data_IF_968658882651
#
_entry.id   IF_968658882651
#
_cell.length_a   1.000
_cell.length_b   1.000
_cell.length_c   1.000
_cell.angle_alpha   90.00
_cell.angle_beta   90.00
_cell.angle_gamma   90.00
#
_symmetry.space_group_name_H-M   'P 1'
#
loop_
_entity.id
_entity.type
_entity.pdbx_description
1 polymer ?
#
# COMPACT_ATOMS: atom_id res chain seq x y z
N UNK A 1 -8.00 20.46 23.66
CA UNK A 1 -7.77 20.30 22.36
C UNK A 1 -6.10 20.32 21.88
N UNK A 2 -5.21 20.78 22.51
CA UNK A 2 -4.20 20.53 22.29
C UNK A 2 -3.06 19.48 22.45
N UNK A 3 -3.47 18.53 23.59
CA UNK A 3 -3.13 17.25 23.90
C UNK A 3 -3.54 16.19 22.57
N UNK A 4 -4.62 16.37 21.58
CA UNK A 4 -4.23 15.23 20.90
C UNK A 4 -3.56 15.99 19.05
N UNK A 5 -3.14 16.96 19.29
CA UNK A 5 -2.33 17.81 18.20
C UNK A 5 -0.77 17.18 18.82
N UNK A 6 -0.49 17.12 19.85
CA UNK A 6 0.85 17.20 20.25
C UNK A 6 0.91 15.42 20.25
N UNK A 7 0.20 14.59 20.98
CA UNK A 7 0.19 12.88 20.35
C UNK A 7 0.81 13.13 18.32
N UNK A 8 -0.66 13.52 17.56
CA UNK A 8 -0.46 13.15 16.00
C UNK A 8 1.28 13.62 15.83
N UNK A 9 1.28 14.86 16.28
CA UNK A 9 3.07 15.38 15.97
C UNK A 9 3.88 14.17 16.57
N UNK A 10 3.88 13.65 18.10
CA UNK A 10 4.71 12.76 18.13
C UNK A 10 4.45 11.48 16.94
N UNK A 11 3.72 11.05 16.83
CA UNK A 11 3.44 9.81 16.06
C UNK A 11 3.96 10.29 14.61
N UNK A 12 3.45 11.41 13.91
CA UNK A 12 4.55 11.56 12.80
C UNK A 12 6.34 11.74 13.20
N UNK A 13 6.51 12.30 14.54
CA UNK A 13 7.89 12.32 13.98
C UNK A 13 8.28 10.88 14.24
N UNK A 14 7.60 10.05 15.18
CA UNK A 14 8.15 8.95 15.36
C UNK A 14 8.39 7.58 14.11
N UNK A 15 7.30 7.75 13.12
CA UNK A 15 6.86 7.60 11.99
C UNK A 15 8.58 7.82 11.32
N UNK A 16 8.94 8.99 11.22
CA UNK A 16 9.70 9.71 10.31
C UNK A 16 10.90 8.98 11.05
N UNK A 17 11.13 9.03 11.80
CA UNK A 17 12.21 8.26 12.40
C UNK A 17 12.60 6.84 12.68
N UNK A 18 11.29 6.03 12.21
CA UNK A 18 11.34 4.57 11.85
C UNK A 18 11.61 4.66 10.89
N UNK A 19 11.46 5.27 9.55
CA UNK A 19 11.43 5.03 8.26
C UNK A 19 13.01 5.46 7.89
N UNK A 20 13.54 6.69 8.90
CA UNK A 20 15.26 6.87 8.64
C UNK A 20 16.00 5.49 8.80
N UNK A 21 15.52 5.10 10.37
CA UNK A 21 16.00 3.77 10.78
C UNK A 21 15.91 2.84 9.82
N UNK A 22 14.97 2.35 9.20
CA UNK A 22 14.67 1.17 8.31
C UNK A 22 15.73 1.26 7.40
N UNK A 23 15.36 2.70 6.02
CA UNK A 23 16.82 2.96 5.31
C UNK A 23 17.97 2.51 6.05
N UNK A 24 18.31 2.94 7.00
CA UNK A 24 19.74 2.85 7.56
C UNK A 24 20.38 1.61 7.93
N UNK A 25 19.41 0.77 8.55
CA UNK A 25 19.48 -1.17 8.28
C UNK A 25 19.60 -1.83 7.34
N UNK A 26 18.53 -0.97 6.27
CA UNK A 26 18.52 -1.24 4.52
C UNK A 26 19.72 -1.57 4.24
N UNK A 27 20.55 -0.06 4.23
CA UNK A 27 21.95 -0.10 3.81
C UNK A 27 23.03 -0.64 4.26
N UNK A 28 22.78 -0.68 5.64
CA UNK A 28 24.25 -1.04 6.44
C UNK A 28 24.00 -2.71 5.48
N UNK A 29 22.68 -3.44 5.75
CA UNK A 29 22.95 -4.52 5.29
C UNK A 29 23.22 -5.39 3.89
N UNK A 30 22.96 -4.26 2.88
CA UNK A 30 23.47 -3.89 1.67
C UNK A 30 24.80 -4.05 1.40
N UNK A 31 25.39 -3.15 2.21
CA UNK A 31 26.83 -2.90 2.41
C UNK A 31 28.11 -4.08 3.05
N UNK A 32 27.54 -4.44 3.86
CA UNK A 32 28.25 -5.89 4.83
C UNK A 32 27.94 -7.02 4.38
N UNK A 33 27.07 -7.35 3.23
CA UNK A 33 26.63 -8.51 2.46
C UNK A 33 25.55 -9.07 3.32
N UNK A 34 24.86 -8.81 4.08
CA UNK A 34 23.54 -9.33 4.87
C UNK A 34 22.14 -9.69 3.73
N UNK A 35 22.31 -8.70 2.55
CA UNK A 35 21.18 -9.38 1.72
C UNK A 35 22.02 -8.50 0.43
N UNK A 36 21.36 -8.67 -0.62
CA UNK A 36 21.86 -7.99 -1.79
C UNK A 36 20.81 -8.55 -3.17
N UNK A 37 20.50 -7.96 -4.60
CA UNK A 37 20.01 -7.78 -5.20
C UNK A 37 19.59 -9.39 -5.92
N UNK A 38 19.15 -9.88 -6.08
CA UNK A 38 18.92 -11.36 -6.33
C UNK A 38 19.20 -11.58 -8.32
N UNK A 39 19.84 -11.74 -8.98
CA UNK A 39 20.51 -11.79 -9.71
C UNK A 39 20.77 -10.33 -11.04
N UNK A 40 22.07 -9.79 -9.85
CA UNK A 40 22.45 -8.93 -9.68
C UNK A 40 23.21 -8.26 -10.95
N UNK A 41 24.18 -9.09 -11.77
CA UNK A 41 24.37 -9.28 -12.83
C UNK A 41 24.01 -9.68 -14.12
N UNK A 42 22.62 -9.62 -13.49
CA UNK A 42 21.69 -9.28 -15.10
C UNK A 42 20.61 -7.95 -14.43
N UNK A 43 21.64 -7.08 -13.92
CA UNK A 43 20.88 -6.10 -13.43
C UNK A 43 19.61 -6.11 -12.40
N UNK A 44 19.52 -7.39 -11.97
CA UNK A 44 18.99 -7.57 -10.86
C UNK A 44 17.13 -7.67 -10.77
N UNK A 45 16.43 -8.39 -9.78
CA UNK A 45 14.72 -7.78 -9.63
C UNK A 45 14.75 -7.17 -8.75
N UNK A 46 13.45 -6.36 -9.01
CA UNK A 46 12.89 -5.43 -8.47
C UNK A 46 12.62 -6.33 -7.12
N UNK A 47 12.26 -5.59 -5.80
CA UNK A 47 12.59 -6.18 -4.43
C UNK A 47 12.48 -7.60 -4.43
N UNK A 48 13.90 -8.27 -5.47
CA UNK A 48 13.89 -9.79 -4.43
C UNK A 48 15.25 -10.11 -3.86
N UNK A 49 15.50 -10.37 -3.09
CA UNK A 49 16.73 -10.14 -2.80
C UNK A 49 16.99 -11.76 -2.22
N UNK A 50 18.59 -12.36 -2.31
CA UNK A 50 19.44 -13.37 -1.77
C UNK A 50 19.84 -12.89 -0.61
N UNK A 51 20.40 -13.77 0.49
CA UNK A 51 20.73 -13.65 1.74
C UNK A 51 22.32 -13.84 1.36
N UNK A 52 23.19 -13.42 2.23
CA UNK A 52 24.37 -13.44 2.21
C UNK A 52 24.48 -14.41 2.66
N UNK A 53 25.85 -14.57 3.51
CA UNK A 53 26.75 -15.35 4.20
C UNK A 53 26.19 -15.08 5.65
N UNK A 54 26.25 -13.93 5.87
CA UNK A 54 25.77 -13.77 7.84
C UNK A 54 24.45 -13.56 7.49
N UNK A 55 23.57 -13.05 6.45
CA UNK A 55 22.07 -13.16 6.57
C UNK A 55 21.68 -13.93 6.63
N UNK A 56 22.13 -15.56 6.22
CA UNK A 56 21.45 -16.65 5.95
C UNK A 56 21.33 -17.08 7.34
N UNK A 57 22.65 -16.72 8.25
CA UNK A 57 22.82 -16.90 9.51
C UNK A 57 21.94 -16.59 10.29
N UNK A 58 21.76 -15.19 10.14
CA UNK A 58 20.76 -14.36 11.25
C UNK A 58 19.09 -15.16 10.90
N UNK A 59 18.95 -15.06 9.49
CA UNK A 59 17.62 -15.78 9.19
C UNK A 59 17.34 -16.97 10.05
N UNK A 60 18.41 -18.36 9.39
CA UNK A 60 17.93 -19.26 9.78
C UNK A 60 17.89 -19.59 11.85
N UNK A 61 19.20 -18.44 12.46
CA UNK A 61 19.00 -18.26 14.16
C UNK A 61 17.70 -17.98 14.38
N UNK A 62 17.13 -16.87 13.75
CA UNK A 62 15.74 -16.52 13.66
C UNK A 62 14.45 -17.76 13.96
N UNK A 63 14.40 -18.52 12.25
CA UNK A 63 13.45 -19.47 12.39
C UNK A 63 13.69 -20.50 13.99
N UNK A 64 14.77 -21.00 14.03
CA UNK A 64 15.21 -21.98 15.22
C UNK A 64 14.16 -21.32 16.42
N UNK A 65 15.11 -20.42 16.74
CA UNK A 65 14.38 -19.20 17.72
C UNK A 65 12.82 -19.41 17.88
N UNK A 66 12.29 -18.35 16.91
CA UNK A 66 10.75 -18.83 16.99
C UNK A 66 10.31 -20.16 17.01
N UNK A 67 10.57 -21.06 16.33
CA UNK A 67 10.39 -22.91 16.33
C UNK A 67 10.45 -23.05 17.49
N UNK A 68 12.05 -23.03 18.11
CA UNK A 68 11.87 -23.29 19.64
C UNK A 68 10.56 -22.77 20.98
N UNK A 69 10.59 -21.50 20.53
CA UNK A 69 10.14 -20.70 21.76
C UNK A 69 8.84 -20.96 21.42
N UNK A 70 8.30 -20.81 19.93
CA UNK A 70 6.51 -21.58 20.27
C UNK A 70 6.35 -23.06 20.72
N UNK A 71 7.49 -24.08 20.08
CA UNK A 71 6.67 -25.35 20.67
C UNK A 71 7.03 -25.76 21.25
N UNK A 72 8.47 -25.49 22.28
CA UNK A 72 8.99 -26.09 23.47
C UNK A 72 8.54 -25.00 25.01
N UNK A 73 7.88 -23.66 24.56
CA UNK A 73 7.57 -23.12 25.65
C UNK A 73 5.87 -23.04 25.73
N UNK A 74 5.27 -23.89 25.27
CA UNK A 74 3.48 -23.55 25.34
C UNK A 74 3.27 -25.38 24.68
N UNK A 75 2.67 -25.72 25.74
CA UNK A 75 2.38 -26.94 25.86
C UNK A 75 0.87 -27.03 25.00
N UNK A 76 -0.01 -26.79 24.56
CA UNK A 76 -0.79 -26.35 23.99
C UNK A 76 -0.59 -26.07 22.14
N UNK A 77 0.84 -25.72 21.98
CA UNK A 77 1.23 -25.46 20.57
C UNK A 77 2.18 -26.78 20.19
N UNK A 78 1.88 -27.49 19.08
CA UNK A 78 2.81 -28.82 18.28
C UNK A 78 3.04 -27.80 17.11
N UNK A 79 4.33 -28.35 16.16
CA UNK A 79 4.55 -28.10 15.09
C UNK A 79 4.40 -28.92 14.19
N UNK A 80 3.68 -28.82 12.89
CA UNK A 80 3.65 -29.54 11.75
C UNK A 80 4.13 -28.89 10.55
N UNK A 81 4.19 -29.62 9.60
CA UNK A 81 5.06 -29.58 8.28
C UNK A 81 4.22 -29.76 7.58
N UNK A 82 3.14 -28.97 7.05
CA UNK A 82 2.22 -29.24 5.88
C UNK A 82 2.90 -29.21 4.31
N UNK A 83 2.45 -30.40 3.53
CA UNK A 83 2.41 -30.10 2.12
C UNK A 83 2.08 -28.68 1.51
N UNK A 84 3.25 -28.26 0.55
CA UNK A 84 3.03 -26.83 0.06
C UNK A 84 1.60 -27.08 -0.92
N UNK A 85 1.96 -28.14 -1.91
CA UNK A 85 0.58 -28.72 -2.81
C UNK A 85 -0.73 -29.49 -1.93
N UNK A 86 -1.77 -28.41 -2.08
CA UNK A 86 -2.79 -29.01 -1.10
C UNK A 86 -4.15 -28.88 -2.25
N UNK A 87 -4.71 -29.40 -2.04
CA UNK A 87 -6.35 -29.77 -2.25
C UNK A 87 -6.87 -28.39 -2.77
N UNK A 88 -7.51 -28.34 -4.03
CA UNK A 88 -8.06 -26.99 -4.12
C UNK A 88 -9.31 -26.52 -3.59
N UNK A 89 -9.99 -27.55 -2.73
CA UNK A 89 -10.70 -27.00 -1.99
C UNK A 89 -10.49 -26.47 -0.94
N UNK A 90 -9.41 -26.72 0.01
CA UNK A 90 -8.61 -26.57 0.99
C UNK A 90 -8.67 -24.51 0.85
N UNK A 91 -7.84 -23.86 -0.44
CA UNK A 91 -8.01 -22.79 -1.16
C UNK A 91 -9.21 -21.92 -0.88
N UNK A 92 -10.22 -22.76 -1.42
CA UNK A 92 -11.61 -22.50 -1.55
C UNK A 92 -12.49 -22.52 -0.07
N UNK A 93 -12.40 -22.98 0.60
CA UNK A 93 -12.76 -22.93 2.21
C UNK A 93 -12.09 -21.64 3.22
N UNK A 94 -10.93 -21.81 2.94
CA UNK A 94 -9.84 -20.61 3.43
C UNK A 94 -10.14 -19.35 2.78
N UNK A 95 -10.85 -19.08 1.79
CA UNK A 95 -11.71 -18.42 0.78
C UNK A 95 -10.33 -17.42 0.17
N UNK A 96 -9.16 -18.31 -0.23
CA UNK A 96 -8.02 -17.37 -0.87
C UNK A 96 -8.37 -17.58 -3.24
N UNK A 97 -9.23 -18.67 -2.62
CA UNK A 97 -9.75 -18.22 -4.50
C UNK A 97 -10.19 -17.29 -4.74
N UNK A 98 -10.95 -16.55 -3.67
CA UNK A 98 -11.73 -15.48 -3.87
C UNK A 98 -11.76 -14.68 -3.47
N UNK A 99 -10.72 -14.17 -3.01
CA UNK A 99 -9.76 -12.75 -2.31
C UNK A 99 -8.61 -12.83 -3.21
N UNK A 100 -8.18 -13.87 -4.47
CA UNK A 100 -7.21 -13.77 -4.87
C UNK A 100 -7.22 -12.80 -6.65
N UNK A 101 -8.36 -12.44 -6.69
CA UNK A 101 -8.84 -11.72 -7.62
C UNK A 101 -8.45 -10.57 -8.15
N UNK A 102 -6.80 -10.14 -7.93
CA UNK A 102 -6.14 -8.90 -8.62
C UNK A 102 -6.74 -7.94 -9.70
N UNK A 103 -7.47 -7.29 -9.84
CA UNK A 103 -8.17 -7.02 -11.02
C UNK A 103 -6.77 -5.92 -11.90
N UNK A 104 -6.33 -6.61 -13.06
CA UNK A 104 -4.91 -6.57 -13.43
C UNK A 104 -5.58 -5.49 -14.72
N UNK A 105 -4.82 -4.16 -14.84
CA UNK A 105 -5.10 -3.37 -15.82
C UNK A 105 -3.76 -3.17 -16.99
N UNK A 106 -3.42 -3.47 -18.24
CA UNK A 106 -2.13 -2.98 -18.92
C UNK A 106 -2.64 -1.88 -19.79
N UNK A 107 -1.11 -0.95 -19.52
CA UNK A 107 -1.21 0.18 -20.37
C UNK A 107 -0.56 -0.11 -21.85
N UNK A 108 -0.79 -0.19 -22.98
CA UNK A 108 -0.25 -0.29 -24.15
C UNK A 108 0.22 0.17 -24.39
N UNK A 109 1.11 1.49 -24.63
CA UNK A 109 1.87 2.48 -24.56
C UNK A 109 3.34 2.11 -23.84
N UNK A 110 3.17 2.27 -22.25
CA UNK A 110 4.37 1.31 -21.39
C UNK A 110 4.63 0.32 -21.56
N UNK A 111 3.82 -0.62 -21.79
CA UNK A 111 3.79 -2.15 -21.70
C UNK A 111 3.59 -2.44 -20.63
N UNK A 112 3.43 -2.13 -19.41
CA UNK A 112 3.60 -2.15 -18.28
C UNK A 112 1.81 -2.40 -17.54
N UNK A 113 2.03 -3.39 -16.44
CA UNK A 113 0.78 -3.41 -16.12
C UNK A 113 0.59 -3.73 -14.68
N UNK A 114 -0.58 -2.61 -14.34
CA UNK A 114 -0.95 -2.69 -12.97
C UNK A 114 -2.48 -2.95 -12.52
N UNK A 115 -2.23 -2.81 -11.10
CA UNK A 115 -3.41 -2.87 -10.38
C UNK A 115 -4.65 -2.12 -10.71
N UNK A 116 -5.79 -2.27 -10.90
CA UNK A 116 -6.60 -1.10 -11.38
C UNK A 116 -7.08 -0.37 -10.15
N UNK A 117 -7.45 -1.16 -8.80
CA UNK A 117 -7.65 -1.23 -7.88
C UNK A 117 -6.94 -0.09 -6.88
N UNK A 118 -5.00 -0.43 -7.02
CA UNK A 118 -4.60 0.38 -6.95
C UNK A 118 -4.48 1.80 -7.00
N UNK A 119 -4.32 1.68 -8.78
CA UNK A 119 -4.65 3.43 -9.64
C UNK A 119 -6.24 4.34 -9.58
N UNK A 120 -6.85 3.12 -8.57
CA UNK A 120 -8.44 3.85 -8.03
C UNK A 120 -8.12 4.60 -6.75
N UNK A 121 -7.07 3.65 -6.23
CA UNK A 121 -7.11 4.26 -4.40
C UNK A 121 -5.81 5.73 -4.19
N UNK A 122 -5.02 5.89 -5.73
CA UNK A 122 -4.47 6.66 -5.69
C UNK A 122 -5.01 7.93 -6.49
N UNK A 123 -5.57 7.81 -7.33
CA UNK A 123 -7.09 8.63 -7.40
C UNK A 123 -7.40 9.35 -6.19
N UNK A 124 -8.04 8.58 -5.04
CA UNK A 124 -8.96 9.18 -4.00
C UNK A 124 -7.74 9.67 -3.63
N UNK A 125 -6.75 9.45 -3.07
CA UNK A 125 -5.23 9.73 -2.32
C UNK A 125 -5.14 11.37 -2.89
N UNK A 126 -5.04 11.75 -4.22
CA UNK A 126 -5.04 12.96 -4.94
C UNK A 126 -6.38 14.06 -4.60
N UNK A 127 -7.61 13.33 -4.27
CA UNK A 127 -8.53 14.26 -3.55
C UNK A 127 -8.10 14.58 -2.58
N UNK A 128 -8.12 13.69 -1.37
CA UNK A 128 -7.50 13.93 0.26
C UNK A 128 -6.44 14.77 0.08
N UNK A 129 -5.21 14.44 -0.95
CA UNK A 129 -4.18 15.55 -0.87
C UNK A 129 -4.64 16.88 -1.12
N UNK A 130 -5.50 16.88 -2.17
CA UNK A 130 -6.06 18.69 -2.35
C UNK A 130 -7.08 18.95 -1.28
N UNK A 131 -7.69 18.49 -0.86
CA UNK A 131 -8.35 18.56 0.38
C UNK A 131 -7.18 19.36 1.14
N UNK A 132 -6.29 18.77 1.57
CA UNK A 132 -5.12 18.99 2.44
C UNK A 132 -4.84 19.94 2.61
N UNK A 133 -4.57 20.37 1.14
CA UNK A 133 -3.45 21.56 0.46
C UNK A 133 -4.37 22.87 0.86
N UNK A 134 -5.76 23.16 0.23
CA UNK A 134 -6.57 24.15 0.58
C UNK A 134 -6.67 24.29 1.99
N UNK A 135 -7.02 23.24 3.08
CA UNK A 135 -6.82 23.45 4.28
C UNK A 135 -5.68 24.07 5.05
N UNK A 136 -4.17 23.62 4.53
CA UNK A 136 -3.22 24.32 4.84
C UNK A 136 -2.82 25.75 4.11
N UNK A 137 -3.37 25.41 2.68
CA UNK A 137 -3.58 27.39 2.48
C UNK A 137 -4.16 28.17 3.79
N UNK A 138 -5.54 27.77 3.74
CA UNK A 138 -6.60 28.38 4.39
C UNK A 138 -5.88 28.69 6.34
N UNK A 139 -5.07 27.55 6.66
CA UNK A 139 -4.45 27.82 8.20
C UNK A 139 -3.41 29.16 8.22
N UNK A 140 -2.60 28.63 7.26
CA UNK A 140 -1.71 29.59 7.15
C UNK A 140 -2.26 31.30 7.11
N UNK A 141 -3.54 31.47 6.18
CA UNK A 141 -3.79 32.59 5.97
C UNK A 141 -4.54 33.74 7.30
N UNK A 142 -5.34 32.28 7.79
CA UNK A 142 -6.09 32.95 8.96
C UNK A 142 -5.17 32.66 10.30
N UNK A 143 -4.51 32.40 10.56
CA UNK A 143 -3.84 31.85 12.05
C UNK A 143 -4.30 31.31 12.68
N UNK A 144 -4.29 31.39 14.24
CA UNK A 144 -4.53 30.76 15.42
C UNK A 144 -6.03 30.64 15.44
N UNK A 145 -6.71 31.45 14.76
CA UNK A 145 -8.60 31.65 14.85
C UNK A 145 -8.86 30.85 13.87
N UNK A 146 -8.35 29.72 13.01
CA UNK A 146 -8.64 28.98 12.07
C UNK A 146 -8.98 27.77 12.66
N UNK A 147 -10.25 26.88 12.34
CA UNK A 147 -10.82 26.17 12.47
C UNK A 147 -11.23 25.11 11.01
N UNK A 148 -10.61 24.24 11.17
CA UNK A 148 -9.80 23.38 10.21
C UNK A 148 -11.65 22.16 9.79
N UNK A 149 -11.99 22.13 10.49
CA UNK A 149 -13.52 21.05 10.81
C UNK A 149 -14.33 22.03 10.37
N UNK A 150 -14.79 23.75 10.80
CA UNK A 150 -15.61 24.21 10.06
C UNK A 150 -15.22 24.76 8.39
N UNK A 151 -13.83 24.82 8.30
CA UNK A 151 -13.59 25.14 6.68
C UNK A 151 -13.61 24.09 6.23
N UNK A 152 -13.55 22.85 6.72
CA UNK A 152 -13.69 21.31 5.59
C UNK A 152 -15.42 21.22 5.43
N UNK A 153 -15.61 22.13 6.23
CA UNK A 153 -17.64 21.82 5.85
C UNK A 153 -18.18 23.01 5.23
N UNK A 154 -17.70 24.25 4.97
CA UNK A 154 -18.52 24.99 4.50
C UNK A 154 -17.60 26.15 3.25
N UNK A 155 -16.31 25.29 3.13
CA UNK A 155 -15.55 26.09 1.99
C UNK A 155 -16.37 25.52 0.57
N UNK A 156 -16.45 25.73 -0.06
CA UNK A 156 -17.02 25.01 -1.96
C UNK A 156 -16.05 24.28 -2.59
N UNK A 157 -14.84 24.97 -2.47
CA UNK A 157 -13.85 23.94 -3.25
C UNK A 157 -13.72 22.23 -2.24
N UNK A 158 -13.42 23.03 -0.92
CA UNK A 158 -13.55 21.62 -0.32
C UNK A 158 -14.60 20.91 -0.50
N UNK A 159 -15.77 21.53 -0.59
CA UNK A 159 -16.95 20.34 -0.47
C UNK A 159 -16.75 19.92 -1.99
N UNK A 160 -16.59 20.49 -3.62
CA UNK A 160 -16.53 19.58 -4.52
C UNK A 160 -15.39 18.83 -4.33
N UNK A 161 -14.33 18.82 -3.95
CA UNK A 161 -12.74 17.93 -3.81
C UNK A 161 -14.24 16.18 -2.98
N UNK A 162 -14.36 16.83 -1.63
CA UNK A 162 -14.75 15.89 -0.93
C UNK A 162 -16.24 15.02 -1.69
N UNK A 163 -17.01 15.80 -2.30
CA UNK A 163 -18.55 15.29 -3.07
C UNK A 163 -17.48 14.22 -4.31
N UNK A 164 -16.30 14.99 -5.35
CA UNK A 164 -15.61 13.96 -6.09
C UNK A 164 -15.08 12.76 -5.27
N UNK A 165 -14.59 13.01 -4.31
CA UNK A 165 -13.63 11.87 -3.71
C UNK A 165 -14.88 10.54 -3.18
N UNK A 166 -16.05 11.14 -2.66
CA UNK A 166 -17.18 10.41 -2.02
C UNK A 166 -17.74 9.35 -3.15
N UNK A 167 -17.90 9.92 -4.32
CA UNK A 167 -18.55 9.42 -5.61
C UNK A 167 -17.59 8.69 -5.56
N UNK A 168 -16.26 9.01 -6.41
CA UNK A 168 -15.07 7.75 -6.88
C UNK A 168 -15.64 6.98 -5.57
N UNK A 169 -14.99 7.13 -4.80
CA UNK A 169 -15.34 6.09 -3.23
C UNK A 169 -15.88 5.12 -3.94
N UNK A 170 -17.39 5.66 -3.45
CA UNK A 170 -18.98 4.73 -3.60
C UNK A 170 -18.79 3.86 -4.85
N UNK A 171 -18.87 4.30 -5.84
CA UNK A 171 -18.38 3.45 -7.15
C UNK A 171 -16.98 2.46 -7.11
N UNK A 172 -16.12 2.64 -6.63
CA UNK A 172 -15.10 1.66 -6.72
C UNK A 172 -15.33 0.82 -5.70
N UNK A 173 -15.63 1.00 -4.73
CA UNK A 173 -16.76 -0.20 -3.65
C UNK A 173 -17.81 -1.09 -4.08
N UNK A 174 -18.66 -0.28 -4.77
CA UNK A 174 -19.75 -1.18 -5.29
C UNK A 174 -19.14 -2.02 -6.25
N UNK A 175 -18.22 -1.43 -6.97
CA UNK A 175 -17.55 -2.25 -8.10
C UNK A 175 -16.77 -3.05 -7.50
N UNK A 176 -15.94 -3.01 -6.58
CA UNK A 176 -14.98 -4.13 -6.08
C UNK A 176 -15.72 -5.07 -5.38
N UNK A 177 -17.24 -4.97 -5.01
CA UNK A 177 -17.84 -5.95 -3.98
C UNK A 177 -18.95 -6.24 -4.83
N UNK A 178 -19.28 -6.26 -6.36
CA UNK A 178 -20.00 -6.99 -7.23
C UNK A 178 -18.92 -7.62 -8.08
N UNK A 179 -17.36 -7.20 -7.89
CA UNK A 179 -16.46 -7.82 -8.76
C UNK A 179 -16.66 -7.68 -10.58
N UNK A 180 -17.05 -6.29 -10.49
CA UNK A 180 -17.29 -5.62 -11.42
C UNK A 180 -16.25 -4.86 -12.25
N UNK A 181 -15.11 -6.06 -13.32
CA UNK A 181 -13.70 -5.16 -13.49
C UNK A 181 -14.34 -4.08 -14.66
N UNK A 182 -15.60 -4.42 -15.62
CA UNK A 182 -15.78 -3.61 -16.34
C UNK A 182 -16.38 -1.92 -16.01
N UNK A 183 -16.96 -2.23 -14.74
CA UNK A 183 -17.30 -0.76 -14.16
C UNK A 183 -15.68 -0.21 -13.68
N UNK A 184 -14.12 -0.91 -13.11
CA UNK A 184 -13.63 -0.14 -12.73
C UNK A 184 -12.92 0.27 -14.07
N UNK A 185 -12.77 -0.47 -14.88
CA UNK A 185 -11.75 0.30 -16.02
C UNK A 185 -12.80 1.43 -16.45
N UNK A 186 -14.39 1.74 -16.43
CA UNK A 186 -14.94 2.53 -16.36
C UNK A 186 -14.53 3.94 -15.97
N UNK A 187 -14.88 3.66 -14.62
CA UNK A 187 -14.25 4.49 -13.69
C UNK A 187 -12.21 5.06 -13.95
N UNK A 188 -11.88 4.48 -14.32
CA UNK A 188 -10.49 4.75 -14.57
C UNK A 188 -10.56 5.57 -15.91
N UNK A 189 -11.41 5.66 -16.46
CA UNK A 189 -11.38 6.25 -17.86
C UNK A 189 -12.43 7.59 -17.97
N UNK A 190 -13.45 7.77 -17.12
CA UNK A 190 -14.15 8.93 -16.36
C UNK A 190 -13.55 9.93 -15.46
N UNK A 191 -12.82 9.20 -14.59
CA UNK A 191 -11.58 10.05 -13.82
C UNK A 191 -10.43 10.57 -14.54
N UNK A 192 -10.14 9.64 -15.76
CA UNK A 192 -9.11 10.37 -16.52
C UNK A 192 -8.02 9.67 -16.23
N UNK A 193 -7.87 8.58 -15.06
CA UNK A 193 -6.83 8.38 -14.67
C UNK A 193 -5.53 7.78 -15.53
N UNK A 194 -4.05 8.60 -15.83
CA UNK A 194 -3.22 8.01 -16.36
C UNK A 194 -2.04 7.22 -16.16
N UNK A 195 -1.72 6.28 -16.83
CA UNK A 195 -0.52 5.75 -16.69
C UNK A 195 0.86 6.40 -15.89
N UNK A 196 1.21 5.98 -14.90
CA UNK A 196 2.36 6.78 -14.06
C UNK A 196 3.62 6.68 -14.90
N UNK A 197 3.58 6.12 -16.10
CA UNK A 197 5.33 6.23 -16.58
C UNK A 197 5.04 6.49 -18.04
N UNK A 198 3.85 6.34 -18.59
CA UNK A 198 3.85 6.94 -19.99
C UNK A 198 2.54 7.94 -20.10
N UNK A 199 2.57 8.45 -19.30
CA UNK A 199 1.12 9.76 -18.55
C UNK A 199 -0.05 9.26 -20.20
N UNK A 200 -0.13 8.28 -20.50
CA UNK A 200 -1.25 8.07 -21.18
C UNK A 200 -2.39 7.11 -20.63
N UNK A 201 -3.60 7.39 -21.41
CA UNK A 201 -4.32 6.41 -20.93
C UNK A 201 -4.66 5.22 -22.08
N UNK A 202 -4.22 5.01 -22.76
CA UNK A 202 -4.51 3.79 -23.49
C UNK A 202 -4.52 2.71 -22.69
N UNK A 203 -5.38 2.21 -22.07
CA UNK A 203 -5.77 0.72 -21.02
C UNK A 203 -6.62 -0.14 -21.78
N UNK A 204 -6.12 -1.89 -21.59
CA UNK A 204 -6.89 -2.76 -21.80
C UNK A 204 -7.76 -2.94 -21.14
N UNK A 205 -8.68 -3.91 -21.34
CA UNK A 205 -9.79 -4.21 -20.38
C UNK A 205 -8.96 -5.23 -18.72
N UNK A 206 -9.44 -4.75 -18.06
CA UNK A 206 -9.64 -5.34 -16.54
C UNK A 206 -9.29 -7.11 -16.17
#
# INVERSE_FOLDING_TARGET
>A
KNGKKAILFLDKMAQVKQEETLKKIVSHAKEYGFVFPSSEIYDGLGAVYDYGQNGVELKNNIKRYWWSAMTLLHENIVGIDSAIFMHPTIWKASGHVDAFNDPLIDNRDSKKRYRADVLIEDEIAKFDDKIEKEVAKAAKRFGESFDAALFKTTNPRVLEHVAKRDELHNRYKAAMEANDLAELKQIILDYGIVCPISGTKNWTDV
#
